data_IF_162340167336
#
_entry.id   IF_162340167336
#
_cell.length_a   1.000
_cell.length_b   1.000
_cell.length_c   1.000
_cell.angle_alpha   90.00
_cell.angle_beta   90.00
_cell.angle_gamma   90.00
#
_symmetry.space_group_name_H-M   'P 1'
#
loop_
_entity.id
_entity.type
_entity.pdbx_description
1 polymer ?
#
# COMPACT_ATOMS: atom_id res chain seq x y z
N UNK A 1 -18.16 -6.98 -23.51
CA UNK A 1 -18.41 -7.03 -23.10
C UNK A 1 -18.58 -7.41 -21.88
N UNK A 2 -17.87 -7.21 -21.28
CA UNK A 2 -17.23 -7.15 -20.79
C UNK A 2 -17.81 -6.88 -19.46
N UNK A 3 -17.40 -6.49 -19.02
CA UNK A 3 -17.39 -5.41 -18.25
C UNK A 3 -17.74 -5.44 -16.88
N UNK A 4 -18.03 -6.76 -16.37
CA UNK A 4 -18.61 -7.10 -15.11
C UNK A 4 -17.28 -7.13 -14.36
N UNK A 5 -16.30 -7.34 -14.49
CA UNK A 5 -14.78 -7.35 -13.62
C UNK A 5 -14.70 -6.46 -12.85
N UNK A 6 -14.93 -5.13 -13.84
CA UNK A 6 -14.36 -3.81 -13.42
C UNK A 6 -14.93 -3.31 -12.25
N UNK A 7 -15.90 -3.32 -11.86
CA UNK A 7 -16.85 -3.32 -10.23
C UNK A 7 -15.79 -3.40 -9.28
N UNK A 8 -15.43 -4.72 -9.04
CA UNK A 8 -15.06 -5.53 -8.16
C UNK A 8 -13.27 -4.82 -8.04
N UNK A 9 -13.08 -4.36 -9.74
CA UNK A 9 -11.12 -4.10 -9.67
C UNK A 9 -11.46 -2.87 -9.33
N UNK A 10 -12.29 -2.07 -9.64
CA UNK A 10 -12.33 -0.59 -8.94
C UNK A 10 -12.49 -0.06 -8.27
N UNK A 11 -12.92 -0.89 -7.10
CA UNK A 11 -13.36 -1.08 -5.59
C UNK A 11 -12.35 -1.25 -4.98
N UNK A 12 -11.42 -2.51 -5.47
CA UNK A 12 -9.77 -2.99 -4.69
C UNK A 12 -9.41 -1.37 -5.31
N UNK A 13 -9.20 -1.17 -6.40
CA UNK A 13 -8.02 0.31 -7.04
C UNK A 13 -8.57 1.04 -6.07
N UNK A 14 -9.80 1.32 -5.39
CA UNK A 14 -10.18 2.70 -4.93
C UNK A 14 -9.38 2.21 -3.27
N UNK A 15 -9.65 1.16 -2.75
CA UNK A 15 -9.34 0.92 -1.44
C UNK A 15 -7.26 0.75 -1.19
N UNK A 16 -6.83 0.28 -2.67
CA UNK A 16 -5.42 0.55 -2.68
C UNK A 16 -5.41 1.87 -2.71
N UNK A 17 -5.56 2.67 -3.12
CA UNK A 17 -5.41 4.14 -3.31
C UNK A 17 -5.71 4.99 -1.74
N UNK A 18 -6.37 4.58 -1.28
CA UNK A 18 -6.88 5.28 0.22
C UNK A 18 -5.57 4.43 1.06
N UNK A 19 -5.44 2.99 1.04
CA UNK A 19 -4.55 2.57 1.66
C UNK A 19 -2.92 3.18 1.67
N UNK A 20 -2.83 3.94 0.14
CA UNK A 20 -1.15 3.95 0.02
C UNK A 20 -1.34 5.31 0.25
N UNK A 21 -1.92 6.41 0.26
CA UNK A 21 -2.23 7.85 0.35
C UNK A 21 -1.99 7.75 2.56
N UNK A 22 -2.67 7.11 2.77
CA UNK A 22 -3.12 6.69 4.63
C UNK A 22 -1.23 6.22 4.66
N UNK A 23 -0.86 5.67 3.64
CA UNK A 23 0.55 5.16 4.38
C UNK A 23 1.61 6.50 3.87
N UNK A 24 1.55 6.93 2.89
CA UNK A 24 2.44 8.11 2.82
C UNK A 24 2.28 9.35 3.94
N UNK A 25 1.05 9.47 4.30
CA UNK A 25 0.90 10.33 4.99
C UNK A 25 1.86 10.01 6.25
N UNK A 26 1.38 8.64 6.69
CA UNK A 26 2.91 7.99 7.96
C UNK A 26 3.85 8.38 7.97
N UNK A 27 4.37 7.86 6.23
CA UNK A 27 5.53 7.92 6.05
C UNK A 27 6.46 9.35 6.10
N UNK A 28 5.28 10.85 6.13
CA UNK A 28 5.62 12.16 6.02
C UNK A 28 5.54 12.41 7.18
N UNK A 29 4.75 11.91 8.41
CA UNK A 29 4.94 12.41 9.51
C UNK A 29 5.83 10.95 10.56
N UNK A 30 6.67 10.46 9.88
CA UNK A 30 7.52 9.64 10.64
C UNK A 30 6.97 8.25 11.03
N UNK A 31 5.96 7.84 10.99
CA UNK A 31 5.24 7.10 11.57
C UNK A 31 5.62 6.07 10.84
N UNK A 32 6.80 5.58 10.82
CA UNK A 32 7.66 3.94 9.59
C UNK A 32 6.94 2.53 9.86
N UNK A 33 6.64 2.58 11.20
CA UNK A 33 6.01 1.16 11.26
C UNK A 33 4.32 1.07 11.04
N UNK A 34 3.77 1.97 11.28
CA UNK A 34 2.40 1.92 10.80
C UNK A 34 2.36 1.92 9.96
N UNK A 35 3.34 2.96 8.96
CA UNK A 35 3.62 3.26 7.57
C UNK A 35 3.65 1.98 6.66
N UNK A 36 4.48 0.89 7.36
CA UNK A 36 5.00 -0.10 6.54
C UNK A 36 3.85 -0.94 6.99
N UNK A 37 2.81 -1.02 7.90
CA UNK A 37 1.79 -2.20 7.60
C UNK A 37 0.43 -1.35 7.06
N UNK A 38 0.55 -0.08 6.99
CA UNK A 38 -0.20 0.30 5.70
C UNK A 38 0.03 0.27 4.04
N UNK A 39 1.55 -0.07 4.17
CA UNK A 39 1.90 -0.20 2.94
C UNK A 39 1.47 -2.32 2.83
N UNK A 40 1.48 -2.86 3.96
CA UNK A 40 1.17 -4.29 4.00
C UNK A 40 -0.27 -4.47 2.98
N UNK A 41 -0.89 -3.88 3.97
CA UNK A 41 -2.33 -3.87 3.36
C UNK A 41 -2.59 -3.52 2.53
N UNK A 42 -1.94 -2.50 1.82
CA UNK A 42 -2.33 -2.13 0.01
C UNK A 42 -1.43 -3.27 -1.04
N UNK A 43 -0.67 -3.93 -0.56
CA UNK A 43 -0.05 -4.83 -1.27
C UNK A 43 -1.36 -6.22 -0.95
N UNK A 44 -1.98 -6.11 -0.26
CA UNK A 44 -2.87 -7.32 -0.02
C UNK A 44 -3.86 -6.77 -0.85
N UNK A 45 -4.11 -5.85 -1.25
CA UNK A 45 -5.83 -5.76 -1.63
C UNK A 45 -5.40 -5.31 -3.13
N UNK A 46 -4.39 -4.80 -3.44
CA UNK A 46 -4.11 -4.26 -4.84
C UNK A 46 -4.36 -5.02 -5.74
N UNK A 47 -5.24 -4.56 -7.10
CA UNK A 47 -5.53 -5.60 -7.93
C UNK A 47 -4.51 -5.86 -9.13
N UNK A 48 -3.19 -4.92 -9.05
CA UNK A 48 -2.60 -5.59 -10.13
C UNK A 48 -1.33 -5.67 -9.64
N UNK A 49 -0.13 -6.63 -10.20
CA UNK A 49 0.59 -7.41 -9.88
C UNK A 49 1.95 -5.86 -9.18
N UNK A 50 1.93 -5.52 -10.25
CA UNK A 50 2.93 -4.27 -9.97
C UNK A 50 2.52 -3.25 -9.04
N UNK A 51 1.41 -3.35 -8.92
CA UNK A 51 1.06 -2.61 -7.51
C UNK A 51 1.45 -3.18 -6.09
N UNK A 52 1.26 -4.30 -6.33
CA UNK A 52 1.66 -5.33 -4.81
C UNK A 52 2.85 -5.11 -5.12
N UNK A 53 3.52 -5.34 -5.76
CA UNK A 53 5.34 -4.94 -5.41
C UNK A 53 5.33 -3.82 -5.50
N UNK A 54 4.93 -2.66 -5.63
CA UNK A 54 5.52 -1.37 -5.52
C UNK A 54 4.77 -1.38 -4.19
N UNK A 55 3.70 -1.40 -3.45
CA UNK A 55 3.79 -1.62 -1.87
C UNK A 55 4.16 -2.26 -1.39
N UNK A 56 4.84 -3.58 -1.57
CA UNK A 56 5.81 -4.30 -0.98
C UNK A 56 6.97 -3.78 -0.46
N UNK A 57 7.61 -3.09 -1.27
CA UNK A 57 9.05 -2.57 -2.01
C UNK A 57 8.94 -1.48 -0.47
N UNK A 58 7.78 -0.55 -0.55
CA UNK A 58 7.87 0.84 -0.29
C UNK A 58 7.34 0.42 1.59
N UNK A 59 6.68 -0.92 1.89
CA UNK A 59 6.79 -1.90 2.92
C UNK A 59 7.86 -1.89 3.62
N UNK A 60 8.77 -2.15 3.00
CA UNK A 60 9.95 -2.85 3.38
C UNK A 60 11.29 -2.28 3.32
N UNK A 61 11.18 -0.48 2.71
CA UNK A 61 11.41 0.45 3.00
C UNK A 61 11.36 1.35 4.05
N UNK A 62 9.88 1.22 4.58
CA UNK A 62 9.38 1.71 5.72
C UNK A 62 10.00 1.15 6.84
N UNK A 63 10.00 -0.91 6.79
CA UNK A 63 10.05 -1.19 7.57
C UNK A 63 11.67 -1.03 8.51
N UNK A 64 12.46 -0.79 7.09
CA UNK A 64 13.89 -0.84 7.21
C UNK A 64 14.77 0.29 7.87
N UNK A 65 13.46 1.72 7.61
CA UNK A 65 13.96 2.95 8.29
C UNK A 65 13.48 2.66 9.84
N UNK A 66 12.70 1.76 10.11
CA UNK A 66 12.12 1.98 11.49
C UNK A 66 13.05 1.38 12.28
N UNK A 67 13.87 0.00 11.50
CA UNK A 67 14.58 -0.51 12.25
C UNK A 67 15.80 0.56 12.44
N UNK A 68 16.28 1.18 11.17
CA UNK A 68 17.39 1.69 11.30
C UNK A 68 17.94 3.29 12.36
N UNK A 69 16.17 3.34 13.08
CA UNK A 69 16.66 4.44 13.84
C UNK A 69 16.78 4.02 15.48
N UNK A 70 17.04 2.67 15.70
CA UNK A 70 17.68 2.44 17.04
C UNK A 70 19.01 2.68 17.28
#
# INVERSE_FOLDING_TARGET
MYIKNNRRQEAKACHYRQAGKRAVILEVRGFWMEAAEAWRRAACIAPRTDWQLFARKRAEHCHRRCRGRV
#
